data_IF_090132719871
#
_entry.id   IF_090132719871
#
_cell.length_a   1.000
_cell.length_b   1.000
_cell.length_c   1.000
_cell.angle_alpha   90.00
_cell.angle_beta   90.00
_cell.angle_gamma   90.00
#
_symmetry.space_group_name_H-M   'P 1'
#
loop_
_entity.id
_entity.type
_entity.pdbx_description
1 polymer ?
#
# COMPACT_ATOMS: atom_id res chain seq x y z
N UNK A 1 -0.36 -11.19 -18.45
CA UNK A 1 -0.73 -9.21 -18.60
C UNK A 1 -1.10 -9.10 -17.00
N UNK A 2 -0.93 -7.77 -16.29
CA UNK A 2 -1.22 -7.54 -14.95
C UNK A 2 -2.89 -6.50 -15.39
N UNK A 3 -3.65 -7.17 -14.73
CA UNK A 3 -4.64 -6.36 -15.17
C UNK A 3 -5.76 -5.78 -13.68
N UNK A 4 -5.57 -4.67 -13.52
CA UNK A 4 -6.71 -3.86 -12.06
C UNK A 4 -8.01 -4.77 -11.79
N UNK A 5 -7.94 -5.53 -10.16
CA UNK A 5 -9.32 -6.02 -10.30
C UNK A 5 -10.43 -4.85 -9.53
N UNK A 6 -10.62 -4.21 -10.40
CA UNK A 6 -12.04 -3.12 -9.66
C UNK A 6 -12.97 -4.00 -9.91
N UNK A 7 -12.90 -4.79 -8.26
CA UNK A 7 -14.59 -5.51 -7.85
C UNK A 7 -15.49 -4.23 -7.16
N UNK A 8 -16.97 -4.74 -6.87
CA UNK A 8 -17.55 -3.29 -6.06
C UNK A 8 -16.90 -3.21 -4.85
N UNK A 9 -16.81 -4.76 -4.42
CA UNK A 9 -16.37 -4.62 -2.89
C UNK A 9 -14.68 -4.11 -2.81
N UNK A 10 -14.07 -4.15 -3.43
CA UNK A 10 -12.49 -3.17 -3.58
C UNK A 10 -13.09 -1.73 -3.61
N UNK A 11 -14.00 -0.93 -4.23
CA UNK A 11 -14.23 0.18 -4.39
C UNK A 11 -15.13 0.56 -2.99
N UNK A 12 -15.78 -0.20 -2.65
CA UNK A 12 -16.71 -0.05 -0.91
C UNK A 12 -15.80 -0.10 0.13
N UNK A 13 -15.00 -1.04 0.28
CA UNK A 13 -13.74 -1.20 1.11
C UNK A 13 -12.62 -0.07 1.16
N UNK A 14 -12.47 0.29 -0.23
CA UNK A 14 -11.50 1.58 -0.11
C UNK A 14 -12.23 3.13 0.21
N UNK A 15 -13.70 3.50 -0.08
CA UNK A 15 -14.49 4.18 0.43
C UNK A 15 -14.45 4.54 1.66
N UNK A 16 -15.07 3.49 2.67
CA UNK A 16 -14.84 2.99 3.96
C UNK A 16 -13.74 3.04 5.07
N UNK A 17 -12.68 3.16 4.34
CA UNK A 17 -10.70 3.32 4.45
C UNK A 17 -10.57 5.00 4.78
N UNK A 18 -11.36 5.29 3.21
CA UNK A 18 -10.88 6.80 3.38
C UNK A 18 -11.31 7.85 3.88
N UNK A 19 -13.19 7.47 4.37
CA UNK A 19 -13.66 7.95 5.33
C UNK A 19 -13.17 7.76 6.53
N UNK A 20 -12.72 6.52 6.62
CA UNK A 20 -12.29 6.68 7.96
C UNK A 20 -10.83 6.91 8.69
N UNK A 21 -10.21 7.69 7.45
CA UNK A 21 -8.83 8.74 7.42
C UNK A 21 -7.69 7.70 7.18
N UNK A 22 -7.92 5.78 6.86
CA UNK A 22 -6.80 5.32 6.67
C UNK A 22 -6.06 5.99 5.56
N UNK A 23 -4.40 5.57 5.95
CA UNK A 23 -2.90 6.10 4.94
C UNK A 23 -3.29 5.08 4.33
N UNK A 24 -3.69 3.73 4.66
CA UNK A 24 -3.02 2.75 2.91
C UNK A 24 -4.19 2.91 1.71
N UNK A 25 -2.89 3.16 0.87
CA UNK A 25 -3.26 2.73 -0.55
C UNK A 25 -2.88 1.26 -0.99
N UNK A 26 -3.82 0.84 -1.80
CA UNK A 26 -3.23 -0.79 -2.30
C UNK A 26 -3.71 -0.73 -3.67
N UNK A 27 -3.56 -2.09 -4.39
CA UNK A 27 -4.41 -1.94 -5.60
C UNK A 27 -4.24 -3.72 -5.58
N UNK A 28 -4.91 -4.34 -6.24
CA UNK A 28 -5.26 -6.08 -6.26
C UNK A 28 -5.32 -6.05 -8.35
N UNK A 29 -4.37 -7.08 -8.69
CA UNK A 29 -4.37 -6.89 -9.86
C UNK A 29 -4.40 -8.85 -10.06
N UNK A 30 -5.29 -8.76 -11.18
CA UNK A 30 -4.99 -10.19 -11.98
C UNK A 30 -3.65 -10.99 -12.58
N UNK A 31 -3.25 -12.26 -12.70
CA UNK A 31 -2.30 -12.56 -13.35
C UNK A 31 -2.81 -13.44 -14.44
N UNK A 32 -2.67 -13.65 -15.79
CA UNK A 32 -3.02 -14.80 -16.75
C UNK A 32 -2.33 -15.81 -16.06
N UNK A 33 -3.27 -16.81 -16.75
CA UNK A 33 -2.90 -18.55 -16.22
C UNK A 33 -1.73 -19.03 -16.29
N UNK A 34 -0.65 -18.52 -16.65
CA UNK A 34 0.66 -18.62 -17.01
C UNK A 34 1.71 -18.38 -16.63
N UNK A 35 1.16 -16.90 -16.12
CA UNK A 35 1.84 -16.14 -15.29
C UNK A 35 2.94 -16.14 -14.08
N UNK A 36 3.69 -16.56 -14.00
CA UNK A 36 4.70 -16.14 -12.58
C UNK A 36 5.80 -15.23 -12.38
N UNK A 37 5.11 -14.37 -11.63
CA UNK A 37 5.49 -13.61 -10.78
C UNK A 37 7.02 -13.41 -10.66
N UNK A 38 8.09 -12.75 -11.20
CA UNK A 38 9.43 -12.13 -10.63
C UNK A 38 9.30 -10.67 -10.08
N UNK A 39 10.31 -10.22 -9.91
CA UNK A 39 10.66 -8.83 -9.68
C UNK A 39 10.03 -8.02 -10.38
N UNK A 40 10.10 -8.44 -11.69
CA UNK A 40 9.92 -7.51 -12.59
C UNK A 40 8.36 -7.15 -12.55
N UNK A 41 7.65 -7.99 -12.46
CA UNK A 41 5.73 -8.08 -11.91
C UNK A 41 5.69 -7.46 -10.82
N UNK A 42 6.30 -7.75 -9.77
CA UNK A 42 5.97 -6.93 -8.81
C UNK A 42 6.45 -4.95 -8.55
N UNK A 43 7.74 -4.85 -9.30
CA UNK A 43 7.63 -3.98 -9.69
C UNK A 43 6.84 -2.38 -10.67
N UNK A 44 6.21 -3.46 -11.59
CA UNK A 44 4.21 -3.35 -12.52
C UNK A 44 3.48 -3.39 -11.39
N UNK A 45 3.69 -4.36 -10.37
CA UNK A 45 2.07 -3.70 -9.35
C UNK A 45 2.85 -2.68 -8.69
N UNK A 46 4.03 -1.98 -8.28
CA UNK A 46 3.47 -0.88 -7.81
C UNK A 46 3.80 0.79 -8.48
N UNK A 47 4.46 0.10 -9.93
CA UNK A 47 3.99 1.09 -10.99
C UNK A 47 2.38 1.71 -10.72
N UNK A 48 1.42 0.70 -11.00
CA UNK A 48 -0.10 0.99 -11.00
C UNK A 48 -0.37 1.63 -9.70
N UNK A 49 0.20 0.77 -8.10
CA UNK A 49 -0.04 1.58 -6.79
C UNK A 49 -0.41 3.06 -6.92
N UNK A 50 1.26 3.37 -7.52
CA UNK A 50 1.68 4.65 -7.41
C UNK A 50 1.21 5.65 -8.30
N UNK A 51 0.53 5.25 -9.64
CA UNK A 51 0.02 5.98 -10.40
C UNK A 51 -1.71 6.37 -9.86
N UNK A 52 -1.93 5.34 -8.94
CA UNK A 52 -3.41 5.17 -8.31
C UNK A 52 -2.88 6.48 -6.81
N UNK A 53 -2.13 6.38 -6.60
CA UNK A 53 -1.34 7.46 -5.25
C UNK A 53 -1.68 9.06 -5.60
N UNK A 54 -1.13 9.17 -7.16
CA UNK A 54 -0.85 9.95 -7.79
C UNK A 54 -2.12 10.90 -8.41
N UNK A 55 -3.21 10.20 -8.89
CA UNK A 55 -4.41 10.09 -9.61
C UNK A 55 -5.48 10.38 -7.78
N UNK A 56 -5.03 9.72 -6.68
CA UNK A 56 -5.72 10.47 -5.85
C UNK A 56 -5.54 11.86 -5.21
N UNK A 57 -4.19 12.05 -5.15
CA UNK A 57 -3.45 12.74 -4.61
C UNK A 57 -3.81 14.24 -5.88
N UNK A 58 -4.05 14.34 -6.30
CA UNK A 58 -3.74 15.23 -7.38
C UNK A 58 -5.56 15.61 -7.76
N UNK A 59 -6.62 14.79 -7.01
CA UNK A 59 -7.92 14.83 -6.63
C UNK A 59 -8.04 15.56 -5.29
N UNK A 60 -7.52 15.07 -4.58
CA UNK A 60 -7.39 15.80 -2.77
C UNK A 60 -6.64 17.20 -3.56
N UNK A 61 -5.26 17.47 -3.59
CA UNK A 61 -5.15 18.60 -4.06
C UNK A 61 -6.07 19.52 -4.65
N UNK A 62 -6.87 19.51 -5.84
CA UNK A 62 -7.97 20.37 -6.72
C UNK A 62 -9.06 20.58 -5.14
N UNK A 63 -9.62 19.59 -4.70
CA UNK A 63 -10.47 19.92 -3.52
C UNK A 63 -9.90 20.81 -2.78
N UNK A 64 -8.63 20.44 -2.17
CA UNK A 64 -8.10 21.75 -1.25
C UNK A 64 -8.04 23.14 -1.83
N UNK A 65 -7.78 23.63 -3.09
CA UNK A 65 -7.19 24.32 -3.82
C UNK A 65 -8.80 25.25 -3.69
N UNK A 66 -9.71 24.40 -4.33
CA UNK A 66 -11.55 24.90 -4.42
C UNK A 66 -12.01 25.58 -2.71
N UNK A 67 -11.70 24.79 -1.98
CA UNK A 67 -11.89 25.65 -0.68
C UNK A 67 -10.99 26.27 -0.10
N UNK A 68 -9.78 26.39 -0.20
CA UNK A 68 -8.38 27.23 -0.13
C UNK A 68 -7.50 27.72 -1.04
N UNK A 69 -8.63 28.96 -1.88
CA UNK A 69 -7.48 29.23 -2.85
C UNK A 69 -5.69 30.03 -2.73
N UNK A 70 -5.47 29.73 -1.48
CA UNK A 70 -4.26 30.46 -0.94
C UNK A 70 -2.99 29.51 -1.88
N UNK A 71 -3.63 27.75 -1.37
CA UNK A 71 -2.87 26.63 -2.22
C UNK A 71 -2.54 26.38 -3.45
N UNK A 72 -3.12 27.42 -4.53
CA UNK A 72 -3.30 27.15 -5.86
C UNK A 72 -1.44 27.30 -6.19
N UNK A 73 -0.81 27.92 -5.93
CA UNK A 73 0.20 28.06 -6.29
C UNK A 73 1.88 27.54 -5.43
N UNK A 74 0.97 26.26 -4.14
CA UNK A 74 1.96 25.69 -3.17
C UNK A 74 2.68 25.21 -4.01
N UNK A 75 3.97 24.87 -3.23
CA UNK A 75 4.95 24.01 -4.16
C UNK A 75 4.91 22.42 -3.50
N UNK A 76 3.97 21.51 -4.08
CA UNK A 76 4.03 20.27 -4.25
C UNK A 76 4.78 19.69 -4.06
N UNK A 77 5.64 18.66 -3.71
CA UNK A 77 5.99 17.77 -3.87
C UNK A 77 5.89 16.43 -4.86
N UNK A 78 6.87 16.43 -5.62
CA UNK A 78 6.76 14.89 -6.51
C UNK A 78 6.95 13.87 -5.58
N UNK A 79 5.74 13.04 -5.71
CA UNK A 79 5.85 11.98 -5.18
C UNK A 79 6.58 10.71 -5.94
N UNK A 80 6.73 10.56 -7.60
CA UNK A 80 7.22 9.90 -8.19
C UNK A 80 7.78 8.74 -7.69
N UNK A 81 8.07 7.53 -7.87
CA UNK A 81 8.85 6.78 -7.28
C UNK A 81 10.02 6.34 -8.63
N UNK A 82 11.31 6.59 -8.09
CA UNK A 82 12.63 5.49 -8.84
C UNK A 82 12.46 4.09 -8.86
N UNK A 83 11.26 3.47 -8.86
CA UNK A 83 11.41 2.18 -9.24
C UNK A 83 12.75 1.42 -9.24
N UNK A 84 13.59 1.84 -10.23
CA UNK A 84 15.17 1.47 -10.45
C UNK A 84 15.87 1.48 -9.54
N UNK A 85 15.69 2.42 -8.50
CA UNK A 85 16.56 2.10 -7.03
C UNK A 85 15.80 1.49 -6.28
N UNK A 86 14.41 0.91 -5.77
CA UNK A 86 13.67 0.41 -5.03
C UNK A 86 14.92 -1.16 -4.41
N UNK A 87 14.87 -1.94 -3.73
CA UNK A 87 15.04 -3.14 -3.22
C UNK A 87 14.93 -3.94 -2.26
N UNK A 88 13.95 -5.09 -2.85
CA UNK A 88 12.38 -5.55 -2.15
C UNK A 88 13.43 -6.50 -1.30
N UNK A 89 12.70 -6.93 -0.44
CA UNK A 89 13.25 -8.20 0.47
C UNK A 89 12.10 -8.83 0.38
N UNK A 90 12.72 -10.23 0.38
CA UNK A 90 11.49 -11.24 0.67
C UNK A 90 11.16 -11.32 2.17
N UNK A 91 10.16 -11.42 2.27
CA UNK A 91 9.51 -11.91 3.68
C UNK A 91 9.68 -13.33 3.79
N UNK A 92 10.16 -14.06 4.79
CA UNK A 92 10.16 -15.14 5.53
C UNK A 92 8.41 -15.80 5.91
N UNK A 93 8.36 -16.85 6.01
CA UNK A 93 7.29 -17.40 6.36
C UNK A 93 6.67 -17.10 7.58
N UNK A 94 7.60 -17.06 8.55
CA UNK A 94 7.14 -16.61 10.36
C UNK A 94 6.72 -14.67 10.06
N UNK A 95 7.16 -14.24 9.20
CA UNK A 95 6.82 -12.52 8.88
C UNK A 95 5.60 -12.51 8.01
N UNK A 96 5.52 -13.22 6.91
CA UNK A 96 4.34 -13.36 6.61
C UNK A 96 2.72 -13.76 6.77
N UNK A 97 3.48 -14.76 7.70
CA UNK A 97 1.96 -14.98 9.49
C UNK A 97 1.83 -14.04 10.02
N UNK A 98 2.77 -13.20 10.94
CA UNK A 98 2.81 -11.66 11.53
C UNK A 98 2.03 -11.12 11.12
N UNK A 99 2.30 -10.58 9.67
CA UNK A 99 1.46 -9.47 9.16
C UNK A 99 0.10 -9.84 8.95
N UNK A 100 -0.16 -11.09 8.54
CA UNK A 100 -1.84 -11.74 8.52
C UNK A 100 -2.83 -11.69 9.29
N UNK A 101 -1.98 -11.39 10.72
CA UNK A 101 -2.65 -11.86 11.94
C UNK A 101 -3.41 -11.04 12.74
N UNK A 102 -4.43 -11.32 13.26
CA UNK A 102 -5.42 -10.39 14.14
C UNK A 102 -4.30 -9.98 15.29
N UNK A 103 -4.15 -8.21 15.68
CA UNK A 103 -3.38 -7.70 16.44
C UNK A 103 -2.02 -8.02 16.02
N UNK A 104 -1.34 -8.66 15.08
CA UNK A 104 -0.04 -8.04 14.42
C UNK A 104 -0.05 -6.54 13.85
N UNK A 105 1.15 -6.46 12.98
CA UNK A 105 2.30 -5.20 12.72
C UNK A 105 0.94 -4.64 12.15
N UNK A 106 0.83 -4.85 10.91
CA UNK A 106 -0.04 -4.55 9.72
C UNK A 106 -1.23 -4.19 10.28
N UNK A 107 -2.32 -5.00 11.00
CA UNK A 107 -3.98 -4.97 11.90
C UNK A 107 -3.81 -4.23 12.48
N UNK A 108 -2.75 -3.50 13.17
CA UNK A 108 -2.89 -2.90 14.20
C UNK A 108 -2.75 -0.87 13.61
N UNK A 109 -1.49 -1.09 12.52
CA UNK A 109 -1.47 -0.25 11.88
C UNK A 109 -2.58 0.22 10.83
N UNK A 110 -3.32 -0.72 10.23
CA UNK A 110 -4.68 -0.42 9.29
C UNK A 110 -6.00 0.18 10.33
N UNK A 111 -5.67 -0.27 11.47
CA UNK A 111 -6.97 -0.07 12.18
C UNK A 111 -6.86 0.67 13.49
N UNK A 112 -6.04 1.02 13.53
CA UNK A 112 -5.57 2.71 14.34
C UNK A 112 -4.91 3.33 13.50
N UNK A 113 -5.50 4.09 12.07
CA UNK A 113 -4.76 5.66 11.51
C UNK A 113 -4.22 6.72 12.67
N UNK A 114 -3.24 7.24 12.35
CA UNK A 114 -2.94 8.26 12.79
C UNK A 114 -3.96 9.66 13.05
N UNK A 115 -4.31 10.09 12.27
CA UNK A 115 -5.12 11.02 12.50
C UNK A 115 -6.89 10.65 11.89
N UNK A 116 -7.42 9.65 11.83
CA UNK A 116 -8.40 8.92 11.52
C UNK A 116 -9.57 8.49 12.62
N UNK A 117 -10.47 7.51 12.30
CA UNK A 117 -11.71 7.40 13.34
C UNK A 117 -10.73 5.70 13.17
N UNK A 118 -10.90 5.16 14.28
CA UNK A 118 -10.09 3.38 14.65
C UNK A 118 -11.11 2.97 13.60
N UNK A 119 -10.51 2.06 13.08
CA UNK A 119 -11.50 0.61 11.96
C UNK A 119 -11.72 -0.46 12.67
N UNK A 120 -12.96 -0.66 12.54
CA UNK A 120 -13.63 -2.41 13.56
C UNK A 120 -12.26 -3.57 12.48
N UNK A 121 -11.99 -4.56 13.36
CA UNK A 121 -11.37 -5.48 12.95
C UNK A 121 -12.41 -6.11 12.41
N UNK A 122 -13.47 -6.23 11.51
CA UNK A 122 -13.80 -6.23 10.43
C UNK A 122 -13.47 -5.92 9.17
N UNK A 123 -13.14 -4.70 9.31
CA UNK A 123 -12.40 -4.01 8.13
C UNK A 123 -10.67 -4.51 7.59
N UNK A 124 -10.74 -5.18 8.67
CA UNK A 124 -9.04 -5.79 8.57
C UNK A 124 -9.38 -7.39 7.53
N UNK A 125 -10.49 -7.88 8.38
CA UNK A 125 -10.85 -9.04 7.71
C UNK A 125 -10.59 -9.04 6.03
N UNK A 126 -11.95 -7.94 6.25
CA UNK A 126 -12.28 -7.82 4.76
C UNK A 126 -10.72 -7.49 3.69
N UNK A 127 -10.26 -6.45 4.33
CA UNK A 127 -8.77 -5.80 3.76
C UNK A 127 -8.15 -7.21 3.45
N UNK A 128 -7.73 -7.79 4.11
CA UNK A 128 -7.12 -9.28 3.75
C UNK A 128 -7.82 -9.83 2.91
N UNK A 129 -9.09 -10.25 2.88
CA UNK A 129 -10.42 -10.65 1.59
C UNK A 129 -9.56 -10.49 0.68
N UNK A 130 -9.71 -8.73 0.84
CA UNK A 130 -9.71 -8.43 -0.55
C UNK A 130 -8.05 -8.30 -1.17
N UNK A 131 -6.86 -8.09 -0.21
CA UNK A 131 -5.30 -8.34 -0.57
C UNK A 131 -5.26 -9.46 -1.56
N UNK A 132 -6.17 -10.60 -0.93
CA UNK A 132 -5.45 -12.17 -1.37
C UNK A 132 -4.26 -12.50 0.19
N UNK A 133 -4.19 -11.87 0.90
CA UNK A 133 -3.42 -11.97 2.33
C UNK A 133 -3.49 -13.28 2.84
N UNK A 134 -3.34 -14.38 2.40
CA UNK A 134 -3.72 -15.86 3.41
C UNK A 134 -2.23 -16.19 3.38
N UNK A 135 -1.69 -16.56 4.02
CA UNK A 135 -0.13 -17.13 4.48
C UNK A 135 -0.20 -18.60 3.64
N UNK A 136 -1.06 -19.33 4.14
CA UNK A 136 -1.57 -21.03 3.91
C UNK A 136 -1.76 -21.43 2.51
N UNK A 137 -2.08 -19.95 1.84
CA UNK A 137 -2.11 -20.52 0.28
C UNK A 137 -0.67 -20.40 -0.36
N UNK A 138 0.36 -20.22 0.11
CA UNK A 138 1.85 -20.21 0.08
C UNK A 138 2.02 -18.82 -0.88
N UNK A 139 1.43 -17.89 -0.25
CA UNK A 139 1.73 -16.27 0.12
C UNK A 139 3.31 -15.91 -0.41
N UNK A 140 3.78 -14.92 -1.19
CA UNK A 140 5.33 -14.70 -1.10
C UNK A 140 4.86 -12.99 -1.13
N UNK A 141 5.86 -12.74 0.03
CA UNK A 141 5.69 -11.16 -0.15
C UNK A 141 7.23 -10.36 -0.09
N UNK A 142 6.97 -9.31 -0.91
CA UNK A 142 8.62 -8.43 -1.25
C UNK A 142 7.95 -7.04 -0.12
N UNK A 143 9.13 -7.25 0.70
CA UNK A 143 9.13 -5.65 1.42
C UNK A 143 9.75 -4.50 0.71
N UNK A 144 9.50 -3.48 0.21
CA UNK A 144 10.25 -2.29 -0.61
C UNK A 144 10.78 -1.15 0.23
N UNK A 145 10.59 -1.15 1.58
CA UNK A 145 10.78 -0.24 2.60
C UNK A 145 11.83 -0.43 3.89
N UNK A 146 11.24 -1.39 4.40
CA UNK A 146 12.25 -2.33 5.55
C UNK A 146 11.40 -1.27 6.53
N UNK A 147 12.54 -1.25 7.66
CA UNK A 147 12.31 -0.57 8.99
C UNK A 147 13.39 1.26 8.72
N UNK A 148 12.29 1.81 8.73
CA UNK A 148 12.64 3.03 8.73
C UNK A 148 14.07 3.66 9.82
N UNK A 149 13.80 3.02 10.57
CA UNK A 149 15.03 3.76 11.74
C UNK A 149 16.15 2.76 11.83
N UNK A 150 16.37 1.29 11.04
CA UNK A 150 17.15 0.44 10.86
C UNK A 150 18.23 0.74 9.36
N UNK A 151 16.76 0.85 8.52
CA UNK A 151 17.24 0.81 7.02
C UNK A 151 16.80 2.11 5.98
N UNK A 152 16.98 2.95 6.82
CA UNK A 152 15.98 4.78 6.45
C UNK A 152 16.83 4.67 4.34
N UNK A 153 17.87 3.72 3.93
CA UNK A 153 18.31 4.30 2.92
C UNK A 153 17.36 3.07 1.99
N UNK A 154 16.57 2.34 2.61
CA UNK A 154 15.60 1.24 1.79
C UNK A 154 14.35 2.10 1.26
N UNK A 155 13.99 3.66 1.54
CA UNK A 155 12.63 3.90 1.37
C UNK A 155 13.35 5.34 0.74
N UNK A 156 14.10 5.89 0.14
CA UNK A 156 14.81 6.81 -0.59
C UNK A 156 14.38 6.69 -2.20
N UNK A 157 13.88 6.10 -2.58
CA UNK A 157 13.25 5.95 -3.82
C UNK A 157 12.36 6.49 -4.63
N UNK A 158 11.36 6.86 -2.81
CA UNK A 158 10.13 7.95 -3.50
C UNK A 158 10.12 8.76 -2.20
N UNK A 159 9.86 10.01 -2.59
CA UNK A 159 9.47 11.34 -1.59
C UNK A 159 8.11 10.92 -0.72
N UNK A 160 7.24 9.69 -1.36
CA UNK A 160 6.08 9.19 -0.10
C UNK A 160 6.40 8.99 0.77
N UNK A 161 7.46 8.81 1.08
CA UNK A 161 7.57 8.23 2.82
C UNK A 161 8.66 9.08 3.30
N UNK A 162 8.76 10.08 2.93
CA UNK A 162 9.66 11.18 3.92
C UNK A 162 8.95 10.99 5.01
N UNK A 163 7.54 11.61 4.92
CA UNK A 163 7.14 12.63 5.89
C UNK A 163 6.84 11.12 7.05
N UNK A 164 6.27 9.78 6.43
CA UNK A 164 5.95 8.87 7.81
C UNK A 164 6.95 7.90 8.36
N UNK A 165 8.06 8.51 8.11
CA UNK A 165 9.70 7.94 9.16
C UNK A 165 9.51 8.00 10.57
N UNK A 166 8.94 9.76 11.00
CA UNK A 166 8.63 9.63 12.18
C UNK A 166 8.72 9.34 13.03
N UNK A 167 7.29 8.81 13.40
CA UNK A 167 6.39 8.18 14.70
C UNK A 167 5.85 7.15 14.06
N UNK A 168 4.91 6.98 13.03
CA UNK A 168 3.46 6.16 12.76
C UNK A 168 4.48 4.76 11.75
N UNK A 169 5.08 5.02 11.40
CA UNK A 169 6.40 4.19 10.13
C UNK A 169 5.56 4.55 8.43
N UNK A 170 6.31 3.23 8.38
CA UNK A 170 5.94 3.47 6.57
C UNK A 170 5.96 2.35 5.97
N UNK A 171 4.93 1.71 5.32
CA UNK A 171 4.68 0.31 4.71
C UNK A 171 4.80 0.76 2.86
N UNK A 172 5.31 -0.32 2.30
CA UNK A 172 5.53 -0.96 0.88
C UNK A 172 5.74 -2.39 1.06
N UNK A 173 4.71 -3.19 0.18
CA UNK A 173 4.62 -4.30 0.18
C UNK A 173 4.04 -5.01 -1.17
N UNK A 174 4.32 -5.99 -1.56
CA UNK A 174 3.80 -6.56 -2.94
C UNK A 174 3.65 -7.98 -2.51
N UNK A 175 2.09 -8.57 -2.73
CA UNK A 175 1.93 -9.56 -2.56
C UNK A 175 1.01 -10.48 -3.49
N UNK A 176 2.21 -11.71 -3.68
CA UNK A 176 2.00 -12.53 -5.00
C UNK A 176 0.76 -13.83 -4.07
N UNK A 177 -0.04 -14.04 -4.26
CA UNK A 177 -1.31 -15.23 -4.13
C UNK A 177 -1.11 -16.14 -5.25
N UNK A 178 -0.41 -17.04 -5.50
CA UNK A 178 -0.39 -18.00 -6.18
C UNK A 178 -1.56 -19.28 -6.87
N UNK A 179 -2.33 -19.50 -5.72
CA UNK A 179 -3.47 -20.09 -5.38
C UNK A 179 -5.17 -19.59 -6.20
N UNK A 180 -4.99 -17.84 -5.62
CA UNK A 180 -5.79 -16.87 -6.19
C UNK A 180 -5.22 -15.81 -7.71
N UNK A 181 -3.84 -16.10 -7.91
CA UNK A 181 -3.34 -15.48 -9.00
C UNK A 181 -3.57 -13.78 -9.24
N UNK A 182 -3.41 -13.62 -8.10
CA UNK A 182 -3.45 -12.15 -7.69
C UNK A 182 -2.18 -11.46 -7.32
N UNK A 183 -1.87 -10.01 -7.83
CA UNK A 183 -0.98 -9.64 -7.14
C UNK A 183 -0.92 -8.60 -6.58
N UNK A 184 -1.01 -8.17 -5.54
CA UNK A 184 -1.40 -6.59 -4.85
C UNK A 184 -0.56 -6.08 -4.24
N UNK A 185 -0.46 -5.15 -4.59
CA UNK A 185 0.41 -4.11 -3.96
C UNK A 185 0.04 -3.24 -2.75
N UNK A 186 0.58 -2.54 -1.48
CA UNK A 186 0.12 -1.77 -0.53
C UNK A 186 1.47 -0.72 -0.15
N UNK A 187 1.08 0.32 -0.17
CA UNK A 187 1.64 1.27 0.24
C UNK A 187 1.10 2.21 1.91
N UNK A 188 2.04 2.54 2.52
CA UNK A 188 1.11 3.85 3.85
C UNK A 188 2.46 4.26 4.36
N UNK A 189 2.24 5.54 4.25
CA UNK A 189 3.24 6.92 4.84
C UNK A 189 2.37 8.00 5.45
N UNK A 190 2.66 8.39 6.80
CA UNK A 190 1.62 8.93 7.66
C UNK A 190 2.70 10.39 8.12
N UNK A 191 2.42 11.96 8.09
CA UNK A 191 2.83 12.60 8.56
C UNK A 191 2.71 13.18 10.19
N UNK A 192 3.06 13.75 10.49
CA UNK A 192 2.11 14.17 11.58
C UNK A 192 1.52 16.01 11.35
#
# INVERSE_FOLDING_TARGET
>A
MLQKLEKRRVTELRARLDEAGSVFDFVVLSLDATARPGEAEHRDALRVLFEAIDERTQVWRRKLVEQHPRYANHPWPDLSPDLAQARPQALDSARIAELSRENGPLHRALVDPPYGTPLQAADFQEWREVLRLYPDEGLQVLDWVGNADREPQRSTWSRYFDDGKEWWGIWCLTLYNPRRRTLSALAASATD
#
